data_IF_062523153349
#
_entry.id   IF_062523153349
#
_cell.length_a   1.000
_cell.length_b   1.000
_cell.length_c   1.000
_cell.angle_alpha   90.00
_cell.angle_beta   90.00
_cell.angle_gamma   90.00
#
_symmetry.space_group_name_H-M   'P 1'
#
loop_
_entity.id
_entity.type
_entity.pdbx_description
1 polymer ?
#
# COMPACT_ATOMS: atom_id res chain seq x y z
N UNK A 1 -8.72 -14.31 25.23
CA UNK A 1 -9.51 -14.83 24.64
C UNK A 1 -9.03 -15.29 22.88
N UNK A 2 -8.23 -14.49 22.33
CA UNK A 2 -7.74 -14.68 21.03
C UNK A 2 -6.41 -15.80 21.43
N UNK A 3 -6.03 -16.13 22.65
CA UNK A 3 -4.98 -17.93 22.55
C UNK A 3 -5.52 -18.90 22.84
N UNK A 4 -6.57 -18.84 23.20
CA UNK A 4 -7.56 -20.05 23.19
C UNK A 4 -8.52 -19.86 21.71
N UNK A 5 -8.55 -18.97 21.33
CA UNK A 5 -8.91 -19.69 20.14
C UNK A 5 -7.86 -20.23 18.97
N UNK A 6 -7.05 -19.35 18.78
CA UNK A 6 -5.51 -19.94 18.34
C UNK A 6 -5.15 -21.32 18.69
N UNK A 7 -5.49 -21.72 19.95
CA UNK A 7 -5.11 -23.11 20.32
C UNK A 7 -6.05 -24.31 19.97
N UNK A 8 -7.34 -23.55 19.74
CA UNK A 8 -8.52 -24.37 18.95
C UNK A 8 -8.64 -24.61 17.88
N UNK A 9 -7.75 -23.82 16.70
CA UNK A 9 -7.76 -23.78 15.66
C UNK A 9 -6.80 -24.49 15.56
N UNK A 10 -5.21 -24.63 16.41
CA UNK A 10 -4.31 -25.49 16.25
C UNK A 10 -4.94 -27.56 16.74
N UNK A 11 -5.56 -27.01 17.55
CA UNK A 11 -5.85 -28.39 17.33
C UNK A 11 -6.97 -28.72 16.35
N UNK A 12 -7.46 -28.29 16.12
CA UNK A 12 -8.61 -28.62 14.73
C UNK A 12 -7.62 -29.04 13.85
N UNK A 13 -6.41 -28.11 13.58
CA UNK A 13 -5.71 -28.55 12.63
C UNK A 13 -4.48 -29.79 13.00
N UNK A 14 -4.42 -30.48 13.96
CA UNK A 14 -4.16 -31.53 14.64
C UNK A 14 -2.12 -31.09 14.80
N UNK A 15 -2.38 -29.86 15.24
CA UNK A 15 -1.03 -29.04 14.92
C UNK A 15 -0.27 -29.09 16.37
N UNK A 16 -1.11 -29.09 17.45
CA UNK A 16 -1.47 -29.02 19.05
C UNK A 16 -2.35 -29.67 19.60
N UNK A 17 -2.19 -29.76 21.09
CA UNK A 17 -3.21 -30.11 22.02
C UNK A 17 -4.48 -28.96 22.16
N UNK A 18 -4.91 -28.66 22.55
CA UNK A 18 -6.33 -27.69 23.15
C UNK A 18 -5.87 -26.82 24.46
N UNK A 19 -4.86 -27.53 25.04
CA UNK A 19 -4.46 -27.07 26.32
C UNK A 19 -3.00 -26.62 25.96
N UNK A 20 -2.28 -26.58 24.84
CA UNK A 20 -1.10 -26.01 24.56
C UNK A 20 -0.92 -24.42 24.29
N UNK A 21 -1.72 -24.17 25.05
CA UNK A 21 -1.79 -22.61 25.46
C UNK A 21 -0.17 -21.57 25.33
N UNK A 22 0.65 -22.80 25.85
CA UNK A 22 2.14 -22.25 26.06
C UNK A 22 2.83 -21.90 24.96
N UNK A 23 2.71 -23.14 24.21
CA UNK A 23 3.03 -23.28 22.52
C UNK A 23 2.62 -21.58 22.01
N UNK A 24 1.38 -22.27 21.78
CA UNK A 24 0.49 -20.51 21.35
C UNK A 24 1.34 -18.87 21.20
N UNK A 25 1.40 -19.42 22.68
CA UNK A 25 2.19 -18.22 23.52
C UNK A 25 3.48 -18.04 23.26
N UNK A 26 4.43 -19.24 22.92
CA UNK A 26 5.83 -18.82 22.72
C UNK A 26 6.26 -19.30 23.63
N UNK A 27 6.50 -19.76 25.21
CA UNK A 27 6.87 -20.32 26.44
C UNK A 27 6.80 -21.50 26.48
N UNK A 28 6.77 -22.42 25.27
CA UNK A 28 7.37 -24.04 25.08
C UNK A 28 8.48 -24.31 24.90
N UNK A 29 8.90 -25.67 25.04
CA UNK A 29 10.35 -25.65 24.65
C UNK A 29 10.69 -25.49 23.30
N UNK A 30 11.91 -25.21 22.80
CA UNK A 30 12.28 -24.22 21.57
C UNK A 30 12.50 -25.57 20.81
N UNK A 31 12.39 -26.66 20.90
CA UNK A 31 12.27 -27.93 20.27
C UNK A 31 10.69 -28.00 19.85
N UNK A 32 9.94 -28.06 20.99
CA UNK A 32 8.32 -27.88 20.64
C UNK A 32 7.92 -27.28 19.62
N UNK A 33 8.23 -25.67 19.92
CA UNK A 33 7.95 -24.16 18.83
C UNK A 33 8.57 -24.80 17.82
N UNK A 34 9.52 -25.21 16.85
CA UNK A 34 10.37 -25.33 16.40
C UNK A 34 9.43 -26.44 15.57
N UNK A 35 9.28 -27.60 16.36
CA UNK A 35 8.51 -28.56 15.38
C UNK A 35 6.79 -28.61 15.31
N UNK A 36 5.99 -27.32 16.13
CA UNK A 36 4.98 -26.83 15.60
C UNK A 36 5.13 -25.91 14.26
N UNK A 37 6.08 -24.89 14.47
CA UNK A 37 6.47 -24.39 12.96
C UNK A 37 6.49 -24.71 12.40
N UNK A 38 7.23 -25.80 12.18
CA UNK A 38 7.57 -27.18 10.86
C UNK A 38 6.00 -27.44 10.48
N UNK A 39 5.30 -28.30 11.43
CA UNK A 39 4.00 -28.61 11.07
C UNK A 39 3.08 -28.06 10.23
N UNK A 40 2.99 -26.57 11.06
CA UNK A 40 2.03 -25.26 10.12
C UNK A 40 2.34 -24.93 9.16
N UNK A 41 3.91 -24.95 8.43
CA UNK A 41 4.52 -24.79 7.52
C UNK A 41 3.91 -26.16 6.38
N UNK A 42 4.22 -26.99 6.78
CA UNK A 42 3.55 -28.55 6.26
C UNK A 42 2.43 -28.24 5.41
N UNK A 43 1.49 -27.84 6.66
CA UNK A 43 -0.08 -27.32 6.47
C UNK A 43 -0.10 -26.81 5.24
N UNK A 44 0.81 -25.48 4.73
CA UNK A 44 0.38 -23.96 4.41
C UNK A 44 0.61 -24.64 2.72
N UNK A 45 1.98 -25.85 2.52
CA UNK A 45 2.59 -25.95 1.50
C UNK A 45 2.13 -26.77 0.86
N UNK A 46 0.82 -27.97 1.78
CA UNK A 46 0.50 -29.27 1.16
C UNK A 46 -1.32 -29.30 2.01
N UNK A 47 -1.52 -28.37 1.55
CA UNK A 47 -3.67 -28.38 1.72
C UNK A 47 -3.87 -29.06 1.42
N UNK A 48 -3.73 -29.96 0.79
CA UNK A 48 -4.46 -31.64 -0.21
C UNK A 48 -4.31 -32.71 1.38
N UNK A 49 -3.23 -32.83 1.92
CA UNK A 49 -2.87 -33.16 3.38
C UNK A 49 -3.77 -33.07 4.41
N UNK A 50 -4.96 -32.04 4.46
CA UNK A 50 -5.79 -31.44 5.34
C UNK A 50 -6.70 -31.82 4.51
N UNK A 51 -7.51 -31.67 3.29
CA UNK A 51 -8.33 -31.45 2.64
C UNK A 51 -8.93 -33.33 2.91
N UNK A 52 -8.18 -34.07 2.96
CA UNK A 52 -8.24 -35.51 3.22
C UNK A 52 -8.92 -36.12 4.58
N UNK A 53 -7.98 -35.47 5.56
CA UNK A 53 -7.84 -35.78 7.36
C UNK A 53 -8.99 -35.02 7.89
N UNK A 54 -9.16 -33.66 7.65
CA UNK A 54 -10.40 -32.87 8.28
C UNK A 54 -11.64 -33.44 7.81
N UNK A 55 -12.08 -34.29 7.78
CA UNK A 55 -13.47 -34.76 7.99
C UNK A 55 -14.30 -33.68 8.56
N UNK A 56 -15.37 -33.14 8.04
CA UNK A 56 -16.17 -31.81 8.48
C UNK A 56 -16.70 -32.40 9.77
N UNK A 57 -16.65 -33.20 10.26
CA UNK A 57 -17.22 -33.80 11.52
C UNK A 57 -17.57 -33.21 12.80
N UNK A 58 -17.39 -32.31 12.59
CA UNK A 58 -17.23 -31.08 13.72
C UNK A 58 -18.35 -29.60 13.54
N UNK A 59 -18.71 -29.57 12.29
CA UNK A 59 -19.31 -28.28 12.19
C UNK A 59 -20.88 -29.21 11.97
N UNK A 60 -21.50 -29.51 12.89
CA UNK A 60 -22.75 -29.75 13.10
C UNK A 60 -23.80 -30.22 11.52
N UNK A 61 -24.02 -31.53 12.48
CA UNK A 61 -24.99 -32.46 11.21
C UNK A 61 -26.28 -32.10 10.18
N UNK A 62 -26.39 -30.80 10.28
CA UNK A 62 -27.65 -30.40 9.23
C UNK A 62 -27.48 -29.66 7.75
N UNK A 63 -25.83 -29.52 7.31
CA UNK A 63 -25.75 -29.19 6.35
C UNK A 63 -24.85 -29.18 4.95
N UNK A 64 -24.34 -30.78 5.04
CA UNK A 64 -23.81 -31.04 3.75
C UNK A 64 -24.62 -31.38 2.45
N UNK A 65 -25.64 -31.28 2.52
CA UNK A 65 -26.62 -30.16 1.38
C UNK A 65 -26.29 -29.18 0.92
N UNK A 66 -26.37 -28.19 1.91
CA UNK A 66 -25.97 -27.08 1.27
C UNK A 66 -25.13 -26.11 0.79
N UNK A 67 -23.74 -26.95 1.53
CA UNK A 67 -22.32 -26.71 1.48
C UNK A 67 -22.00 -26.73 -0.04
N UNK A 68 -22.07 -27.98 -0.79
CA UNK A 68 -22.00 -28.09 -2.64
C UNK A 68 -22.74 -27.16 -3.24
N UNK A 69 -23.79 -26.96 -2.44
CA UNK A 69 -24.97 -26.41 -3.53
C UNK A 69 -23.85 -24.51 -3.39
N UNK A 70 -23.91 -24.25 -1.95
CA UNK A 70 -22.88 -22.90 -2.05
C UNK A 70 -21.99 -22.89 -2.45
N UNK A 71 -21.36 -23.42 -2.58
CA UNK A 71 -19.89 -23.63 -3.94
C UNK A 71 -20.37 -22.79 -5.20
N UNK A 72 -21.28 -24.05 -5.50
CA UNK A 72 -21.84 -23.90 -7.42
C UNK A 72 -22.20 -22.81 -7.53
N UNK A 73 -23.37 -22.13 -6.31
CA UNK A 73 -23.67 -20.76 -6.16
C UNK A 73 -22.84 -19.77 -5.93
N UNK A 74 -21.55 -19.48 -5.35
CA UNK A 74 -20.52 -18.93 -5.79
C UNK A 74 -19.90 -19.07 -6.80
N UNK A 75 -19.63 -19.93 -7.38
CA UNK A 75 -19.33 -20.07 -9.18
C UNK A 75 -20.14 -19.52 -10.23
N UNK A 76 -21.34 -19.94 -9.75
CA UNK A 76 -22.12 -19.14 -10.50
C UNK A 76 -22.55 -17.86 -10.54
N UNK A 77 -22.37 -17.18 -9.33
CA UNK A 77 -22.39 -15.86 -8.91
C UNK A 77 -21.32 -14.88 -9.67
N UNK A 78 -19.65 -15.73 -9.23
CA UNK A 78 -18.97 -15.15 -10.02
C UNK A 78 -18.64 -15.22 -11.59
N UNK A 79 -19.22 -16.10 -11.97
CA UNK A 79 -19.29 -16.63 -13.64
C UNK A 79 -20.32 -15.25 -14.13
N UNK A 80 -21.27 -14.70 -13.44
CA UNK A 80 -22.45 -13.73 -14.13
C UNK A 80 -21.49 -11.99 -13.61
N UNK A 81 -21.06 -12.02 -12.80
CA UNK A 81 -20.22 -11.04 -12.40
C UNK A 81 -19.37 -10.67 -12.91
N UNK A 82 -17.99 -11.60 -13.42
CA UNK A 82 -17.38 -11.49 -14.70
C UNK A 82 -18.03 -11.77 -15.97
N UNK A 83 -18.84 -11.74 -16.44
CA UNK A 83 -19.62 -11.57 -17.45
C UNK A 83 -20.66 -10.92 -17.84
N UNK A 84 -20.62 -9.73 -16.92
CA UNK A 84 -21.33 -8.28 -16.61
C UNK A 84 -20.46 -7.49 -17.18
N UNK A 85 -20.83 -6.82 -18.44
CA UNK A 85 -19.91 -5.73 -19.72
C UNK A 85 -19.68 -4.74 -18.37
N UNK A 86 -20.68 -4.14 -17.26
CA UNK A 86 -19.89 -2.92 -16.62
C UNK A 86 -19.09 -3.52 -15.60
N UNK A 87 -19.00 -4.38 -15.22
CA UNK A 87 -17.89 -5.06 -14.51
C UNK A 87 -16.63 -4.90 -15.25
N UNK A 88 -16.92 -5.34 -16.07
CA UNK A 88 -15.58 -4.97 -17.39
C UNK A 88 -15.03 -3.49 -17.51
N UNK A 89 -16.02 -2.72 -17.73
CA UNK A 89 -15.83 -1.24 -17.86
C UNK A 89 -15.26 -0.79 -16.94
N UNK A 90 -15.45 -1.02 -15.62
CA UNK A 90 -14.86 -0.75 -14.20
C UNK A 90 -13.92 -0.95 -14.70
N UNK A 91 -13.47 -2.38 -14.32
CA UNK A 91 -11.83 -3.16 -14.33
C UNK A 91 -10.96 -2.71 -15.67
N UNK A 92 -11.44 -1.74 -16.49
CA UNK A 92 -10.86 -1.32 -17.91
C UNK A 92 -11.52 -0.31 -18.22
N UNK A 93 -11.73 0.95 -17.50
CA UNK A 93 -12.13 2.46 -17.96
C UNK A 93 -11.83 2.59 -19.31
N UNK A 94 -12.38 3.24 -20.23
CA UNK A 94 -11.93 3.39 -21.58
C UNK A 94 -10.96 4.89 -21.23
N UNK A 95 -11.23 5.79 -20.16
CA UNK A 95 -10.53 6.54 -19.99
C UNK A 95 -9.98 6.53 -18.66
N UNK A 96 -8.70 6.52 -18.78
CA UNK A 96 -7.92 6.59 -18.03
C UNK A 96 -7.65 7.72 -16.52
N UNK A 97 -7.87 7.60 -15.46
CA UNK A 97 -8.75 8.86 -14.84
C UNK A 97 -7.41 9.93 -14.10
N UNK A 98 -6.34 8.91 -14.50
CA UNK A 98 -5.00 9.71 -14.29
C UNK A 98 -4.70 10.92 -14.70
N UNK A 99 -4.96 12.09 -14.66
CA UNK A 99 -4.13 13.59 -15.13
C UNK A 99 -2.95 13.01 -16.00
N UNK A 100 -2.72 13.54 -17.72
CA UNK A 100 -1.60 13.22 -18.07
C UNK A 100 -0.16 13.51 -17.43
N UNK A 101 -0.23 14.52 -16.03
CA UNK A 101 1.01 14.56 -15.08
C UNK A 101 1.49 14.12 -14.65
N UNK A 102 1.04 12.82 -14.43
CA UNK A 102 0.95 11.61 -13.13
C UNK A 102 1.73 10.63 -14.09
N UNK A 103 2.09 10.40 -15.20
CA UNK A 103 2.36 9.78 -16.28
C UNK A 103 3.38 9.57 -16.21
N UNK A 104 4.70 10.75 -15.96
CA UNK A 104 6.18 10.84 -16.18
C UNK A 104 6.38 10.17 -14.18
N UNK A 105 5.53 10.21 -13.21
CA UNK A 105 5.79 10.04 -12.06
C UNK A 105 5.94 8.33 -11.76
N UNK A 106 4.69 7.39 -12.52
CA UNK A 106 4.85 6.51 -12.56
C UNK A 106 5.84 5.24 -13.48
N UNK A 107 6.18 6.25 -14.58
CA UNK A 107 6.93 5.52 -15.84
C UNK A 107 9.02 5.70 -14.82
N UNK A 108 9.12 6.72 -14.24
CA UNK A 108 10.55 7.11 -13.83
C UNK A 108 10.40 6.05 -12.50
N UNK A 109 10.62 4.36 -12.78
CA UNK A 109 11.67 3.77 -11.70
C UNK A 109 12.91 4.03 -12.50
N UNK A 110 13.92 5.50 -11.98
CA UNK A 110 15.20 5.58 -11.72
C UNK A 110 15.81 5.99 -10.79
N UNK A 111 16.77 5.64 -10.54
CA UNK A 111 17.18 5.52 -8.57
C UNK A 111 16.59 6.53 -8.07
N UNK A 112 16.50 7.00 -6.94
CA UNK A 112 16.19 7.34 -5.84
C UNK A 112 17.85 8.32 -5.46
N UNK A 113 18.01 9.27 -6.47
CA UNK A 113 19.61 10.21 -6.34
C UNK A 113 18.79 11.38 -5.32
N UNK A 114 19.48 11.13 -4.53
CA UNK A 114 19.65 11.91 -2.52
C UNK A 114 19.30 13.30 -3.33
N UNK A 115 17.87 13.90 -3.40
CA UNK A 115 17.89 15.19 -3.07
C UNK A 115 17.46 15.54 -1.91
N UNK A 116 18.95 16.05 -1.55
CA UNK A 116 18.95 16.88 0.47
C UNK A 116 17.94 17.93 0.20
N UNK A 117 17.49 17.59 1.87
CA UNK A 117 16.11 19.26 1.80
C UNK A 117 17.15 20.08 1.62
N UNK A 118 16.91 21.19 0.61
CA UNK A 118 17.29 22.97 1.25
C UNK A 118 16.28 23.30 2.23
N UNK A 119 16.52 23.17 3.25
CA UNK A 119 16.34 24.47 4.39
C UNK A 119 16.24 25.70 4.13
N UNK A 120 15.14 26.47 3.21
CA UNK A 120 15.46 27.46 2.51
C UNK A 120 13.85 28.17 3.45
N UNK A 121 15.11 28.84 4.43
CA UNK A 121 14.19 30.25 5.53
C UNK A 121 12.74 30.88 4.69
N UNK A 122 11.67 31.25 6.03
CA UNK A 122 10.83 31.57 5.95
C UNK A 122 10.85 32.82 5.57
N UNK A 123 10.25 33.54 3.80
CA UNK A 123 10.40 35.01 3.62
C UNK A 123 9.23 34.92 2.79
N UNK A 124 8.07 33.64 2.39
CA UNK A 124 7.51 33.96 1.27
C UNK A 124 5.93 34.09 1.45
N UNK A 125 5.43 34.91 2.45
CA UNK A 125 4.21 35.62 2.50
C UNK A 125 3.73 37.02 1.87
N UNK A 126 5.09 37.61 2.63
CA UNK A 126 4.80 38.79 2.13
C UNK A 126 4.76 39.38 0.40
N UNK A 127 5.73 38.89 -0.15
CA UNK A 127 5.58 38.31 -1.64
C UNK A 127 4.79 38.18 -2.39
N UNK A 128 4.06 37.08 -1.35
CA UNK A 128 2.65 37.05 -2.37
C UNK A 128 0.86 37.54 -1.88
N UNK A 129 1.23 38.34 -0.85
CA UNK A 129 0.28 39.24 -0.92
C UNK A 129 0.44 40.85 -1.25
N UNK A 130 1.63 40.84 -1.79
CA UNK A 130 1.76 42.29 -2.79
C UNK A 130 1.63 42.13 -4.10
N UNK A 131 1.99 40.57 -4.32
CA UNK A 131 1.53 40.95 -5.81
C UNK A 131 0.07 39.97 -6.00
N UNK A 132 -0.39 39.65 -4.97
CA UNK A 132 -2.30 39.50 -5.23
C UNK A 132 -2.77 41.29 -5.18
N UNK A 133 -2.30 42.09 -4.01
CA UNK A 133 -2.29 43.36 -4.22
C UNK A 133 -2.19 43.87 -5.33
N UNK A 134 -1.56 43.68 -6.35
CA UNK A 134 -0.88 44.29 -7.41
C UNK A 134 -1.91 43.83 -8.62
N UNK A 135 -2.04 42.78 -8.65
CA UNK A 135 -3.53 42.29 -9.80
C UNK A 135 -4.67 41.97 -9.58
N UNK A 136 -5.16 42.32 -7.69
CA UNK A 136 -6.23 43.27 -7.52
C UNK A 136 -6.34 44.51 -7.58
N UNK A 137 -5.12 45.13 -8.00
CA UNK A 137 -5.42 46.78 -8.33
C UNK A 137 -5.52 46.48 -10.04
N UNK A 138 -4.69 45.74 -10.63
CA UNK A 138 -5.15 45.51 -12.20
C UNK A 138 -6.29 45.19 -12.40
N UNK A 139 -6.89 44.17 -11.46
CA UNK A 139 -8.29 43.71 -12.14
C UNK A 139 -9.30 45.05 -12.02
N UNK A 140 -9.19 45.88 -10.82
CA UNK A 140 -9.68 46.98 -10.71
C UNK A 140 -9.76 47.89 -11.36
N UNK A 141 -8.36 48.35 -12.05
CA UNK A 141 -8.56 49.33 -13.35
C UNK A 141 -9.17 48.86 -14.62
N UNK A 142 -8.83 47.26 -14.87
CA UNK A 142 -9.34 46.77 -16.12
C UNK A 142 -11.05 46.94 -15.54
N UNK A 143 -11.92 46.28 -14.73
CA UNK A 143 -12.92 46.24 -14.43
C UNK A 143 -13.58 48.52 -14.67
N UNK A 144 -12.84 49.12 -14.21
CA UNK A 144 -13.18 50.40 -14.46
C UNK A 144 -13.22 50.72 -16.14
N UNK A 145 -12.38 50.14 -17.35
CA UNK A 145 -12.28 50.22 -18.63
C UNK A 145 -13.02 49.79 -19.06
N UNK A 146 -13.87 48.72 -18.45
CA UNK A 146 -14.74 47.50 -18.95
C UNK A 146 -15.98 48.75 -18.89
N UNK A 147 -16.39 49.34 -17.68
CA UNK A 147 -17.23 50.14 -17.05
C UNK A 147 -18.18 51.03 -18.27
N UNK A 148 -17.15 51.30 -19.33
CA UNK A 148 -17.51 51.83 -20.75
C UNK A 148 -18.65 51.30 -21.56
N UNK A 149 -17.90 50.02 -21.62
CA UNK A 149 -18.71 49.17 -22.57
C UNK A 149 -20.31 48.65 -21.79
N UNK A 150 -20.75 48.86 -20.93
CA UNK A 150 -21.63 48.76 -20.19
C UNK A 150 -22.59 49.95 -19.85
N UNK A 151 -22.00 51.34 -20.51
CA UNK A 151 -22.76 52.23 -20.70
C UNK A 151 -23.83 52.31 -22.43
N UNK A 152 -25.27 52.85 -22.42
CA UNK A 152 -26.35 52.17 -22.71
C UNK A 152 -26.44 53.54 -24.22
N UNK A 153 -25.21 52.56 -25.02
CA UNK A 153 -24.69 53.08 -26.33
C UNK A 153 -25.96 52.55 -26.89
N UNK A 154 -26.84 53.33 -27.84
CA UNK A 154 -28.62 53.09 -29.20
C UNK A 154 -27.76 52.22 -29.95
N UNK A 155 -28.04 50.84 -30.47
CA UNK A 155 -28.24 50.13 -31.73
C UNK A 155 -26.87 50.03 -32.34
N UNK A 156 -25.58 49.99 -32.27
CA UNK A 156 -24.94 49.66 -33.44
C UNK A 156 -23.93 48.49 -33.40
N UNK A 157 -23.31 47.89 -31.82
CA UNK A 157 -22.52 46.79 -31.74
C UNK A 157 -22.86 45.65 -31.25
N UNK A 158 -23.28 44.88 -32.54
CA UNK A 158 -23.98 43.49 -31.89
C UNK A 158 -23.25 42.73 -31.48
N UNK A 159 -21.50 42.76 -31.54
CA UNK A 159 -20.83 41.94 -30.65
C UNK A 159 -20.41 42.26 -29.60
N UNK A 160 -20.69 43.38 -29.24
CA UNK A 160 -20.84 43.70 -27.40
C UNK A 160 -22.00 43.28 -27.09
N UNK A 161 -23.10 43.22 -27.61
CA UNK A 161 -24.30 42.54 -26.80
C UNK A 161 -24.26 41.16 -26.93
N UNK A 162 -23.72 40.18 -28.30
CA UNK A 162 -23.71 38.66 -27.84
C UNK A 162 -22.15 38.80 -26.88
N UNK A 163 -21.57 39.30 -26.79
CA UNK A 163 -20.31 39.23 -25.38
C UNK A 163 -21.08 39.59 -24.59
N UNK A 164 -21.85 40.11 -23.89
CA UNK A 164 -22.41 40.61 -22.56
C UNK A 164 -23.84 39.60 -22.59
N UNK A 165 -24.29 38.79 -23.92
CA UNK A 165 -25.62 37.79 -23.80
C UNK A 165 -24.80 36.68 -22.73
N UNK A 166 -23.40 35.73 -23.79
CA UNK A 166 -22.33 34.84 -23.44
C UNK A 166 -21.75 35.34 -22.15
N UNK A 167 -21.79 35.75 -21.43
CA UNK A 167 -21.12 36.46 -20.38
C UNK A 167 -21.93 36.22 -19.41
N UNK A 168 -23.32 36.80 -19.07
CA UNK A 168 -24.69 36.20 -18.62
C UNK A 168 -24.88 34.57 -18.74
N UNK A 169 -24.65 33.98 -19.92
CA UNK A 169 -25.06 33.14 -19.89
C UNK A 169 -24.28 31.88 -18.96
N UNK A 170 -22.70 32.31 -19.42
CA UNK A 170 -21.41 31.78 -18.80
C UNK A 170 -21.67 31.74 -17.22
N UNK A 171 -22.37 33.04 -16.62
CA UNK A 171 -22.10 33.56 -15.40
C UNK A 171 -23.31 32.63 -14.62
N UNK A 172 -24.28 32.27 -15.63
CA UNK A 172 -25.45 31.65 -15.05
C UNK A 172 -25.17 29.91 -15.23
N UNK A 173 -24.02 29.45 -16.39
CA UNK A 173 -23.70 27.97 -15.81
C UNK A 173 -22.81 28.11 -14.76
N UNK A 174 -21.87 29.25 -14.46
CA UNK A 174 -21.17 28.51 -13.02
C UNK A 174 -21.91 29.00 -11.81
N UNK A 175 -23.34 29.60 -11.53
CA UNK A 175 -24.20 29.48 -10.74
C UNK A 175 -24.60 28.01 -10.30
N UNK A 176 -25.43 27.60 -11.70
CA UNK A 176 -25.81 26.34 -11.65
C UNK A 176 -24.85 25.16 -11.50
N UNK A 177 -23.91 25.11 -12.07
CA UNK A 177 -22.82 24.06 -11.62
C UNK A 177 -22.44 24.50 -9.80
N UNK A 178 -22.26 25.46 -9.59
CA UNK A 178 -21.95 26.47 -8.13
C UNK A 178 -22.91 25.72 -7.07
N UNK A 179 -24.26 25.64 -7.13
CA UNK A 179 -25.61 25.20 -6.61
C UNK A 179 -25.41 23.52 -6.39
N UNK A 180 -25.49 22.85 -7.90
CA UNK A 180 -24.54 21.65 -8.33
C UNK A 180 -24.07 21.23 -7.19
N UNK A 181 -22.93 22.05 -7.46
CA UNK A 181 -21.48 21.31 -6.96
C UNK A 181 -22.28 21.41 -5.22
N UNK A 182 -22.23 22.42 -4.24
CA UNK A 182 -22.61 22.46 -3.01
C UNK A 182 -23.47 21.26 -2.15
N UNK A 183 -24.91 21.55 -3.49
CA UNK A 183 -25.91 20.24 -2.96
C UNK A 183 -25.84 18.91 -3.37
N UNK A 184 -24.84 18.54 -4.13
CA UNK A 184 -24.98 16.82 -4.58
C UNK A 184 -23.62 16.84 -4.80
N UNK A 185 -22.36 17.25 -4.68
CA UNK A 185 -20.96 16.82 -4.76
C UNK A 185 -19.98 17.14 -3.27
N UNK A 186 -20.62 18.33 -2.48
CA UNK A 186 -19.19 18.71 -1.62
C UNK A 186 -19.60 17.57 -0.63
N UNK A 187 -20.86 16.94 -0.08
CA UNK A 187 -20.47 15.79 0.44
C UNK A 187 -19.49 14.80 0.57
N UNK A 188 -19.11 14.36 -1.00
CA UNK A 188 -17.98 13.56 -1.47
C UNK A 188 -16.92 14.61 -1.74
N UNK A 189 -16.84 15.76 -1.77
CA UNK A 189 -15.50 16.86 -1.52
C UNK A 189 -15.36 16.63 -0.49
N UNK A 190 -15.31 16.28 0.56
CA UNK A 190 -15.11 16.76 1.98
C UNK A 190 -14.52 15.66 2.76
N UNK A 191 -14.23 14.55 1.95
CA UNK A 191 -13.75 13.14 2.58
C UNK A 191 -12.69 13.46 3.59
N UNK A 192 -12.62 13.59 4.98
CA UNK A 192 -10.96 13.82 5.15
C UNK A 192 -10.31 12.97 4.87
N UNK A 193 -9.12 13.21 4.40
CA UNK A 193 -7.80 12.47 3.73
C UNK A 193 -7.88 11.07 4.15
N UNK A 194 -8.37 9.77 3.29
CA UNK A 194 -8.35 9.03 3.11
C UNK A 194 -7.48 7.94 4.44
N UNK A 195 -7.78 7.68 5.64
CA UNK A 195 -7.12 7.37 6.74
C UNK A 195 -6.16 6.54 6.21
N UNK A 196 -4.79 6.58 5.89
CA UNK A 196 -4.27 5.91 5.50
C UNK A 196 -4.18 4.77 6.45
N UNK A 197 -4.70 3.36 6.19
CA UNK A 197 -4.88 2.32 7.10
C UNK A 197 -4.25 2.48 8.35
N UNK A 198 -4.79 2.22 9.59
CA UNK A 198 -3.69 2.45 10.77
C UNK A 198 -2.57 0.75 11.06
N UNK A 199 -2.61 0.21 10.01
CA UNK A 199 -1.72 -0.42 9.82
C UNK A 199 -0.10 0.38 8.71
N UNK A 200 -0.10 1.20 8.82
CA UNK A 200 1.59 1.51 8.55
C UNK A 200 1.93 1.37 9.27
N UNK A 201 1.78 2.06 10.88
CA UNK A 201 3.12 1.50 11.35
C UNK A 201 3.20 0.32 11.98
N UNK A 202 2.07 -0.86 11.73
CA UNK A 202 2.66 -2.22 11.89
C UNK A 202 3.26 -2.71 10.85
N UNK A 203 3.53 -2.62 9.20
CA UNK A 203 4.33 -2.39 8.26
C UNK A 203 5.69 -2.30 8.28
N UNK A 204 5.32 -1.14 9.07
CA UNK A 204 7.00 -0.52 9.40
C UNK A 204 7.71 -1.43 10.42
N UNK A 205 7.02 -1.17 11.55
CA UNK A 205 7.46 -2.07 12.53
C UNK A 205 7.89 -3.58 12.07
N UNK A 206 6.90 -4.43 11.09
CA UNK A 206 7.60 -5.53 10.64
C UNK A 206 8.62 -5.72 9.17
N UNK A 207 8.95 -4.14 8.80
CA UNK A 207 9.73 -4.34 7.67
C UNK A 207 11.10 -3.70 8.86
N UNK A 208 11.18 -2.96 9.82
CA UNK A 208 12.21 -3.02 10.74
C UNK A 208 12.60 -4.54 11.30
N UNK A 209 11.65 -4.88 11.59
CA UNK A 209 12.33 -6.02 12.25
C UNK A 209 12.77 -7.06 11.25
N UNK A 210 12.31 -7.21 10.34
CA UNK A 210 13.37 -8.32 9.11
C UNK A 210 14.65 -7.41 8.52
N UNK A 211 14.28 -6.12 8.23
CA UNK A 211 15.66 -5.57 8.01
C UNK A 211 16.74 -5.92 8.93
N UNK A 212 16.41 -5.74 10.69
CA UNK A 212 17.44 -6.45 11.76
C UNK A 212 17.78 -7.66 11.63
N UNK A 213 16.75 -8.63 11.33
CA UNK A 213 17.11 -9.73 11.07
C UNK A 213 18.18 -10.07 9.90
N UNK A 214 17.88 -9.58 8.84
CA UNK A 214 18.69 -9.68 7.67
C UNK A 214 20.20 -9.15 7.91
N UNK A 215 20.47 -8.26 8.14
CA UNK A 215 21.21 -7.86 9.29
C UNK A 215 22.31 -8.46 9.67
N UNK A 216 21.87 -9.60 10.55
CA UNK A 216 22.21 -10.08 11.56
C UNK A 216 22.87 -11.40 10.86
N UNK A 217 21.95 -11.80 10.01
CA UNK A 217 22.45 -13.13 9.26
C UNK A 217 23.50 -12.50 8.46
N UNK A 218 23.78 -12.02 7.86
CA UNK A 218 25.08 -11.55 6.94
C UNK A 218 26.07 -11.19 8.09
N UNK A 219 25.79 -10.18 9.34
CA UNK A 219 26.90 -10.36 9.79
C UNK A 219 27.23 -12.05 10.55
N UNK A 220 26.52 -12.89 10.61
CA UNK A 220 26.59 -14.55 11.35
C UNK A 220 27.43 -15.25 9.70
N UNK A 221 27.10 -14.53 8.78
CA UNK A 221 27.84 -15.11 7.48
C UNK A 221 29.19 -14.86 7.47
N UNK A 222 29.59 -13.40 7.86
CA UNK A 222 30.50 -12.76 7.72
C UNK A 222 31.69 -13.48 8.51
N UNK A 223 30.67 -13.41 9.95
CA UNK A 223 31.54 -14.44 11.08
C UNK A 223 32.33 -16.04 10.60
N UNK A 224 31.12 -17.02 10.62
CA UNK A 224 31.74 -18.14 10.09
C UNK A 224 33.02 -17.71 8.85
N UNK A 225 32.57 -17.04 7.40
CA UNK A 225 33.41 -16.52 6.61
C UNK A 225 34.84 -16.46 6.81
N UNK A 226 35.16 -15.45 8.15
CA UNK A 226 36.21 -15.69 8.92
C UNK A 226 36.67 -16.90 9.99
N UNK A 227 35.84 -17.18 10.75
CA UNK A 227 36.37 -18.48 11.36
C UNK A 227 36.94 -19.38 10.61
N UNK A 228 36.36 -20.07 9.34
CA UNK A 228 36.67 -20.62 8.72
C UNK A 228 38.08 -20.27 7.72
N UNK A 229 38.31 -18.89 7.51
CA UNK A 229 39.58 -18.14 7.16
C UNK A 229 40.91 -18.65 8.19
N UNK A 230 40.41 -18.51 9.46
CA UNK A 230 41.04 -18.39 10.68
C UNK A 230 41.53 -20.14 10.80
N UNK A 231 40.64 -20.84 10.76
CA UNK A 231 40.90 -22.24 10.55
C UNK A 231 41.95 -22.74 9.67
N UNK A 232 41.68 -22.62 8.26
CA UNK A 232 42.32 -22.45 7.32
C UNK A 232 44.10 -21.83 7.52
N UNK A 233 44.09 -21.11 8.18
CA UNK A 233 45.19 -20.29 8.42
C UNK A 233 46.42 -20.97 9.55
N UNK A 234 45.88 -21.36 10.36
CA UNK A 234 46.04 -22.31 11.44
C UNK A 234 46.86 -23.86 10.90
N UNK A 235 45.80 -24.48 10.64
CA UNK A 235 46.19 -25.38 9.53
C UNK A 235 47.11 -25.32 8.65
N UNK A 236 47.13 -24.55 7.82
CA UNK A 236 48.26 -24.69 7.26
C UNK A 236 49.73 -23.94 7.76
N UNK A 237 49.42 -23.35 8.75
CA UNK A 237 50.90 -22.73 9.76
C UNK A 237 51.20 -23.96 10.57
N UNK A 238 50.51 -25.23 11.21
CA UNK A 238 50.74 -26.43 11.15
C UNK A 238 51.27 -27.49 10.77
N UNK A 239 50.66 -27.32 9.40
CA UNK A 239 51.55 -28.36 8.32
C UNK A 239 52.70 -28.06 8.08
N UNK A 240 52.98 -26.43 8.16
CA UNK A 240 54.65 -25.63 7.13
C UNK A 240 55.15 -26.15 8.83
N UNK A 241 55.13 -26.62 10.03
CA UNK A 241 55.75 -26.08 11.23
C UNK A 241 56.15 -28.34 11.21
N UNK A 242 54.99 -28.77 11.18
CA UNK A 242 55.38 -30.15 10.79
C UNK A 242 56.54 -30.69 9.48
N UNK A 243 55.97 -30.31 8.69
CA UNK A 243 57.41 -30.32 7.87
C UNK A 243 58.58 -29.80 7.93
N UNK A 244 58.77 -28.93 8.21
CA UNK A 244 59.28 -28.36 9.20
C UNK A 244 60.86 -28.68 9.89
N UNK A 245 59.61 -29.55 11.03
CA UNK A 245 60.39 -30.64 12.16
C UNK A 245 60.74 -32.08 11.70
N UNK A 246 59.76 -32.35 10.34
CA UNK A 246 60.41 -33.83 9.63
C UNK A 246 61.64 -33.31 9.15
N UNK A 247 61.97 -32.47 8.04
CA UNK A 247 63.35 -31.57 7.50
C UNK A 247 64.34 -31.81 8.76
N UNK A 248 64.61 -30.98 9.58
CA UNK A 248 65.46 -30.83 10.77
C UNK A 248 65.82 -32.33 11.38
N UNK A 249 65.10 -33.33 11.17
CA UNK A 249 65.23 -34.89 11.16
C UNK A 249 66.25 -35.54 10.91
N UNK A 250 66.22 -35.04 9.62
CA UNK A 250 67.29 -35.97 8.62
C UNK A 250 68.52 -35.63 8.40
#
# INVERSE_FOLDING_TARGET
MATIELARLGFDLMLCHFDDLDLIKGHASPQKQISFMKQLLDVIQFPDTISSTITIESISQSTEKNLGACMKENEELLKELFSSPHFQATLHPECNPWPADFKPLLVAEEPFQKRAPQSGKGNSLSYSVETLQEITSSLQALKVECADLCGDAPAGDSVVQKLKLALIEFHQRIVAFTEVYQNEFQEHCGHPTAEISPTGPFFQSVHQSLRTCCKELESIAQFIETSENIVDVVGKRGREEAAFLLFMRK
#
